data_IF_311780301873
#
_entry.id   IF_311780301873
#
_cell.length_a   1.000
_cell.length_b   1.000
_cell.length_c   1.000
_cell.angle_alpha   90.00
_cell.angle_beta   90.00
_cell.angle_gamma   90.00
#
_symmetry.space_group_name_H-M   'P 1'
#
loop_
_entity.id
_entity.type
_entity.pdbx_description
1 polymer ?
#
# COMPACT_ATOMS: atom_id res chain seq x y z
N UNK A 1 29.94 -18.82 23.85
CA UNK A 1 28.94 -18.75 24.77
C UNK A 1 27.77 -17.94 24.24
N UNK A 2 26.83 -18.64 23.10
CA UNK A 2 25.90 -18.11 22.68
C UNK A 2 24.94 -17.62 23.85
N UNK A 3 24.64 -16.35 23.84
CA UNK A 3 23.48 -15.74 24.28
C UNK A 3 22.75 -14.61 23.36
N UNK A 4 21.98 -15.38 22.39
CA UNK A 4 20.88 -14.59 22.10
C UNK A 4 19.43 -15.00 22.98
N UNK A 5 19.21 -14.13 23.47
CA UNK A 5 18.10 -13.43 24.13
C UNK A 5 17.84 -12.89 23.32
N UNK A 6 16.72 -13.13 22.50
CA UNK A 6 15.81 -12.31 21.66
C UNK A 6 14.22 -11.87 22.74
N UNK A 7 14.63 -10.97 23.16
CA UNK A 7 13.60 -10.47 23.71
C UNK A 7 12.49 -9.82 23.33
N UNK A 8 11.16 -10.50 22.99
CA UNK A 8 10.40 -9.57 21.88
C UNK A 8 9.94 -8.62 22.32
N UNK A 9 9.95 -8.09 21.46
CA UNK A 9 9.50 -6.51 21.53
C UNK A 9 7.98 -5.84 21.78
N UNK A 10 7.47 -5.59 22.56
CA UNK A 10 6.12 -5.15 23.14
C UNK A 10 5.99 -3.91 22.01
N UNK A 11 4.92 -4.46 21.28
CA UNK A 11 3.86 -3.46 20.75
C UNK A 11 2.76 -2.60 21.14
N UNK A 12 2.45 -2.28 22.27
CA UNK A 12 1.44 -1.43 23.03
C UNK A 12 0.49 -0.73 21.91
N UNK A 13 0.57 -0.04 20.82
CA UNK A 13 -0.17 0.71 20.08
C UNK A 13 -0.50 -0.53 18.87
N UNK A 14 0.49 -1.58 18.86
CA UNK A 14 -0.50 -2.48 17.40
C UNK A 14 -1.20 -3.71 17.78
N UNK A 15 -2.19 -4.15 16.79
CA UNK A 15 -3.23 -5.03 17.14
C UNK A 15 -3.32 -5.60 15.63
N UNK A 16 -3.62 -7.07 15.58
CA UNK A 16 -3.99 -7.99 14.48
C UNK A 16 -5.50 -8.08 15.30
N UNK A 17 -6.51 -7.86 14.45
CA UNK A 17 -7.92 -8.18 14.54
C UNK A 17 -8.55 -8.58 13.34
N UNK A 18 -9.16 -10.13 13.42
CA UNK A 18 -9.79 -10.75 12.61
C UNK A 18 -10.74 -9.71 11.78
N UNK A 19 -11.44 -9.96 10.70
CA UNK A 19 -12.25 -9.24 9.92
C UNK A 19 -11.74 -7.86 10.18
N UNK A 20 -10.98 -7.55 10.50
CA UNK A 20 -10.56 -5.76 10.41
C UNK A 20 -9.24 -5.98 9.60
N UNK A 21 -8.80 -5.07 8.94
CA UNK A 21 -7.78 -4.92 7.51
C UNK A 21 -7.12 -6.52 7.20
N UNK A 22 -8.22 -7.37 7.04
CA UNK A 22 -8.30 -8.86 6.52
C UNK A 22 -6.70 -9.34 7.91
N UNK A 23 -7.38 -8.97 9.14
CA UNK A 23 -6.27 -9.47 9.82
C UNK A 23 -4.89 -8.87 10.20
N UNK A 24 -4.66 -8.36 9.20
CA UNK A 24 -3.15 -7.88 9.29
C UNK A 24 -3.22 -6.31 10.19
N UNK A 25 -1.42 -6.68 10.74
CA UNK A 25 -1.12 -5.54 11.62
C UNK A 25 -1.68 -4.15 11.53
N UNK A 26 -2.02 -3.47 12.48
CA UNK A 26 -2.91 -1.86 12.77
C UNK A 26 -2.14 -1.18 13.86
N UNK A 27 -2.40 0.16 13.95
CA UNK A 27 -2.50 0.74 14.82
C UNK A 27 -3.86 0.76 15.31
N UNK A 28 -3.65 0.72 16.97
CA UNK A 28 -4.83 0.05 17.49
C UNK A 28 -6.24 1.66 17.16
N UNK A 29 -7.24 0.84 17.51
CA UNK A 29 -8.06 1.98 17.29
C UNK A 29 -8.23 2.72 16.07
N UNK A 30 -7.52 2.42 14.93
CA UNK A 30 -7.40 3.30 13.73
C UNK A 30 -8.11 1.92 12.43
N UNK A 31 -8.08 2.08 11.34
CA UNK A 31 -7.58 1.38 10.25
C UNK A 31 -6.05 1.28 9.41
N UNK A 32 -5.28 2.10 9.89
CA UNK A 32 -4.08 2.53 9.54
C UNK A 32 -3.45 1.13 9.70
N UNK A 33 -2.96 0.65 9.08
CA UNK A 33 -1.94 -0.91 8.81
C UNK A 33 -0.43 -0.55 9.04
N UNK A 34 0.32 -1.22 9.80
CA UNK A 34 1.64 -1.08 9.88
C UNK A 34 2.07 -1.02 8.20
N UNK A 35 1.68 -1.70 7.01
CA UNK A 35 2.28 -1.56 6.20
C UNK A 35 2.46 -0.28 5.33
N UNK A 36 1.17 0.63 5.33
CA UNK A 36 0.44 1.93 5.11
C UNK A 36 1.37 2.22 5.78
N UNK A 37 1.97 2.70 7.10
CA UNK A 37 3.45 3.48 7.52
C UNK A 37 4.34 3.23 7.21
N UNK A 38 4.97 2.09 6.79
CA UNK A 38 6.37 1.29 5.96
C UNK A 38 6.60 1.77 4.64
N UNK A 39 5.30 1.98 3.60
CA UNK A 39 5.24 2.44 2.55
C UNK A 39 4.89 4.11 2.49
N UNK A 40 4.98 4.86 3.49
CA UNK A 40 4.73 5.94 3.80
C UNK A 40 6.12 6.52 3.80
N UNK A 41 7.03 6.04 5.08
CA UNK A 41 8.38 6.21 5.80
C UNK A 41 9.10 5.73 4.53
N UNK A 42 9.35 4.81 3.88
CA UNK A 42 10.39 4.32 3.68
C UNK A 42 9.99 4.35 1.83
N UNK A 43 9.34 3.84 1.09
CA UNK A 43 9.12 3.94 0.11
C UNK A 43 8.76 5.40 -0.77
N UNK A 44 8.12 6.40 0.13
CA UNK A 44 7.93 7.58 0.00
C UNK A 44 8.34 8.43 0.52
N UNK A 45 9.72 8.40 1.10
CA UNK A 45 10.67 8.62 1.98
C UNK A 45 9.73 9.95 3.04
N UNK A 46 8.48 10.12 3.25
CA UNK A 46 7.62 10.84 3.90
C UNK A 46 8.73 10.86 5.46
N UNK A 47 9.09 11.98 6.51
CA UNK A 47 9.23 11.90 7.64
C UNK A 47 8.47 12.08 8.37
N UNK A 48 8.60 11.99 9.94
CA UNK A 48 7.37 11.34 10.71
C UNK A 48 6.67 12.67 10.97
N UNK A 49 6.74 13.94 10.94
CA UNK A 49 6.21 15.08 10.72
C UNK A 49 5.24 15.12 9.47
N UNK A 50 5.55 14.73 8.57
CA UNK A 50 4.83 14.42 7.40
C UNK A 50 3.76 13.16 7.43
N UNK A 51 3.94 12.34 8.08
CA UNK A 51 3.26 11.38 8.48
C UNK A 51 2.29 11.60 9.57
N UNK A 52 2.22 12.37 10.53
CA UNK A 52 1.49 12.91 11.45
C UNK A 52 0.33 13.70 10.78
N UNK A 53 1.58 14.99 9.88
CA UNK A 53 0.18 15.61 8.96
C UNK A 53 -0.61 15.14 8.29
N UNK A 54 -0.37 13.95 7.27
CA UNK A 54 -0.94 12.97 7.05
C UNK A 54 -2.06 12.23 7.39
N UNK A 55 -2.34 12.14 8.87
CA UNK A 55 -3.22 11.52 9.49
C UNK A 55 -2.80 11.99 11.43
N UNK A 56 -3.61 13.21 11.01
CA UNK A 56 -3.40 14.25 12.50
C UNK A 56 -4.13 13.40 13.63
N UNK A 57 -4.67 12.65 13.49
CA UNK A 57 -5.45 11.57 14.86
C UNK A 57 -4.10 10.72 15.00
N UNK A 58 -3.31 10.13 14.60
CA UNK A 58 -2.21 9.86 14.77
C UNK A 58 -1.17 10.46 15.61
N UNK A 59 -0.47 9.59 16.69
CA UNK A 59 0.90 10.40 17.35
C UNK A 59 1.90 10.07 16.71
N UNK A 60 3.03 10.55 17.22
CA UNK A 60 3.98 9.79 16.99
C UNK A 60 4.74 9.01 17.51
N UNK A 61 4.47 8.39 18.93
CA UNK A 61 4.63 7.23 19.37
C UNK A 61 3.55 6.06 18.71
N UNK A 62 2.50 6.01 18.24
CA UNK A 62 2.16 5.21 17.68
C UNK A 62 2.57 4.87 15.92
N UNK A 63 3.27 5.42 15.44
CA UNK A 63 4.25 5.57 14.54
C UNK A 63 5.64 4.98 14.66
N UNK A 64 6.11 5.83 15.78
CA UNK A 64 7.74 4.76 15.68
C UNK A 64 7.20 3.10 15.92
N UNK A 65 6.00 2.83 17.35
CA UNK A 65 5.85 1.44 17.75
C UNK A 65 5.67 0.41 16.40
N UNK A 66 4.88 1.59 15.17
CA UNK A 66 4.27 0.57 13.89
C UNK A 66 5.93 0.54 13.31
N UNK A 67 6.73 1.65 13.06
CA UNK A 67 7.79 1.44 12.30
C UNK A 67 8.74 0.02 12.89
N UNK A 68 8.85 -0.15 14.24
CA UNK A 68 9.26 -0.89 15.37
C UNK A 68 8.64 -2.42 14.78
N UNK A 69 7.47 -2.00 14.95
CA UNK A 69 7.01 -3.37 14.57
C UNK A 69 7.31 -4.36 12.99
N UNK A 70 7.19 -3.12 12.08
CA UNK A 70 7.76 -3.70 10.89
C UNK A 70 9.19 -4.08 10.66
N UNK A 71 9.74 -3.41 11.47
CA UNK A 71 11.38 -3.71 10.98
C UNK A 71 11.66 -5.15 11.74
N UNK A 72 10.72 -6.09 12.77
CA UNK A 72 10.85 -7.04 13.76
C UNK A 72 10.10 -8.24 12.60
N UNK A 73 9.31 -7.63 11.79
CA UNK A 73 7.80 -8.71 10.68
C UNK A 73 8.19 -8.05 9.28
N UNK A 74 9.35 -7.66 9.13
CA UNK A 74 9.54 -7.00 7.66
C UNK A 74 9.07 -8.27 6.43
N UNK A 75 9.65 -9.18 6.79
CA UNK A 75 9.22 -10.60 5.79
C UNK A 75 7.89 -10.34 5.49
N UNK A 76 6.83 -10.88 6.77
CA UNK A 76 5.69 -10.78 6.45
C UNK A 76 4.64 -9.37 6.09
N UNK A 77 5.28 -8.48 6.04
CA UNK A 77 4.58 -7.29 5.73
C UNK A 77 5.12 -7.04 4.37
N UNK A 78 6.14 -7.22 3.80
CA UNK A 78 6.48 -6.92 2.59
C UNK A 78 5.93 -7.96 1.90
N UNK A 79 5.63 -9.29 2.05
CA UNK A 79 4.81 -10.46 1.51
C UNK A 79 3.65 -10.03 0.93
N UNK A 80 3.04 -9.32 2.33
CA UNK A 80 1.72 -8.40 2.24
C UNK A 80 1.31 -7.54 1.40
N UNK A 81 2.09 -6.28 0.98
CA UNK A 81 2.64 -5.70 0.36
C UNK A 81 2.55 -6.08 -1.36
N UNK A 82 3.60 -7.27 -1.49
CA UNK A 82 3.71 -7.79 -3.13
C UNK A 82 2.15 -8.30 -3.34
N UNK A 83 1.61 -9.32 -2.68
CA UNK A 83 -0.01 -9.79 -2.53
C UNK A 83 -1.29 -8.75 -3.25
N UNK A 84 -0.84 -7.70 -2.70
CA UNK A 84 -1.59 -6.07 -2.04
C UNK A 84 -1.64 -5.13 -3.48
N UNK A 85 -0.57 -5.79 -4.08
CA UNK A 85 0.15 -4.73 -5.64
C UNK A 85 -0.10 -5.36 -6.28
N UNK A 86 -0.72 -7.25 -6.68
CA UNK A 86 -0.75 -8.06 -7.42
C UNK A 86 -2.01 -8.22 -7.22
N UNK A 87 -2.86 -8.16 -6.30
CA UNK A 87 -4.48 -7.66 -6.29
C UNK A 87 -4.87 -6.52 -7.40
N UNK A 88 -4.11 -5.52 -7.07
CA UNK A 88 -4.15 -4.20 -7.73
C UNK A 88 -3.82 -4.18 -8.84
N UNK A 89 -2.97 -4.71 -9.51
CA UNK A 89 -2.66 -4.59 -11.31
C UNK A 89 -3.95 -5.48 -11.53
N UNK A 90 -4.24 -6.83 -11.29
CA UNK A 90 -4.95 -7.85 -11.23
C UNK A 90 -6.64 -7.11 -11.93
N UNK A 91 -6.86 -6.15 -10.52
CA UNK A 91 -8.24 -5.41 -11.06
C UNK A 91 -7.80 -4.38 -11.74
N UNK A 92 -6.84 -3.88 -12.06
CA UNK A 92 -6.64 -2.77 -12.92
C UNK A 92 -7.23 -3.13 -14.62
N UNK A 93 -6.15 -4.09 -14.84
CA UNK A 93 -6.24 -5.28 -15.91
C UNK A 93 -7.42 -5.36 -16.63
N UNK A 94 -8.15 -6.16 -15.44
CA UNK A 94 -10.09 -6.59 -15.46
C UNK A 94 -10.52 -5.55 -16.21
N UNK A 95 -10.37 -3.79 -15.19
CA UNK A 95 -11.14 -3.07 -15.49
C UNK A 95 -11.06 -2.44 -16.81
N UNK A 96 -9.80 -2.48 -17.19
CA UNK A 96 -8.95 -1.90 -18.45
C UNK A 96 -9.87 -2.77 -19.94
N UNK A 97 -9.67 -3.48 -19.42
CA UNK A 97 -10.66 -4.27 -20.80
C UNK A 97 -12.04 -4.81 -20.79
N UNK A 98 -12.49 -4.14 -19.59
CA UNK A 98 -14.12 -3.92 -19.64
C UNK A 98 -14.25 -2.58 -20.08
N UNK A 99 -13.51 -1.77 -19.90
CA UNK A 99 -14.03 -0.60 -20.13
C UNK A 99 -13.40 -0.38 -21.78
N UNK A 100 -12.47 -1.08 -22.22
CA UNK A 100 -12.30 -1.22 -23.64
C UNK A 100 -13.33 -1.72 -24.45
N UNK A 101 -13.72 -2.64 -24.09
CA UNK A 101 -14.75 -3.46 -24.86
C UNK A 101 -15.79 -2.67 -24.58
N UNK A 102 -15.86 -1.47 -24.05
CA UNK A 102 -17.37 -0.70 -23.64
C UNK A 102 -17.44 0.52 -24.79
N UNK A 103 -16.14 0.93 -24.88
CA UNK A 103 -15.74 2.22 -25.82
C UNK A 103 -15.75 1.73 -27.17
N UNK A 104 -15.38 0.45 -27.21
CA UNK A 104 -15.58 -0.35 -28.90
C UNK A 104 -16.81 -0.59 -29.39
N UNK A 105 -18.11 -1.10 -28.32
CA UNK A 105 -19.30 -1.34 -28.13
C UNK A 105 -19.87 -0.22 -28.58
N UNK A 106 -19.96 1.04 -27.98
CA UNK A 106 -20.68 2.00 -27.42
C UNK A 106 -20.17 3.27 -28.92
N UNK A 107 -20.07 2.85 -29.88
CA UNK A 107 -19.53 3.53 -30.98
C UNK A 107 -20.12 4.93 -31.45
N UNK A 108 -19.82 6.10 -31.06
CA UNK A 108 -19.91 7.41 -31.36
C UNK A 108 -18.71 8.09 -31.09
N UNK A 109 -17.20 7.45 -31.23
CA UNK A 109 -16.13 8.55 -30.69
C UNK A 109 -15.11 8.41 -31.80
N UNK A 110 -14.32 9.57 -32.18
CA UNK A 110 -13.48 9.74 -33.74
C UNK A 110 -12.56 9.10 -33.70
N UNK A 111 -11.40 8.97 -34.55
CA UNK A 111 -10.02 7.96 -34.66
C UNK A 111 -9.17 9.01 -33.88
N UNK A 112 -9.52 9.97 -33.63
CA UNK A 112 -8.47 10.81 -32.91
C UNK A 112 -8.68 10.73 -31.73
N UNK A 113 -9.86 10.61 -31.31
CA UNK A 113 -10.14 9.95 -29.46
C UNK A 113 -9.68 8.70 -29.04
N UNK A 114 -9.89 8.17 -30.25
CA UNK A 114 -9.09 6.30 -29.80
C UNK A 114 -7.74 6.32 -29.75
N UNK A 115 -7.38 7.21 -30.83
CA UNK A 115 -5.17 6.87 -30.47
C UNK A 115 -5.27 7.91 -29.48
N UNK A 116 -5.45 9.06 -28.76
CA UNK A 116 -5.32 9.73 -27.67
C UNK A 116 -5.05 8.61 -26.14
N UNK A 117 -6.56 8.08 -26.15
CA UNK A 117 -6.70 6.58 -24.88
C UNK A 117 -5.51 5.64 -25.38
N UNK A 118 -5.30 5.42 -26.40
CA UNK A 118 -4.32 4.03 -26.45
C UNK A 118 -3.01 4.93 -26.17
N UNK A 119 -3.02 5.90 -26.85
CA UNK A 119 -1.56 7.14 -26.15
C UNK A 119 -1.13 7.06 -24.47
N UNK A 120 -2.15 7.38 -24.07
CA UNK A 120 -2.23 7.54 -22.42
C UNK A 120 -2.14 6.34 -21.99
N UNK A 121 -2.77 5.27 -22.48
CA UNK A 121 -2.37 3.87 -21.75
C UNK A 121 -1.01 3.50 -22.17
N UNK A 122 -0.14 3.70 -22.79
CA UNK A 122 1.06 3.65 -23.43
C UNK A 122 2.26 4.12 -22.07
N UNK A 123 1.87 5.42 -21.56
CA UNK A 123 2.32 6.14 -20.90
C UNK A 123 1.78 6.67 -19.16
N UNK A 124 0.84 5.95 -19.11
CA UNK A 124 0.96 5.01 -17.60
C UNK A 124 1.74 3.69 -17.02
N UNK A 125 1.88 2.57 -18.78
CA UNK A 125 2.71 2.03 -18.24
C UNK A 125 4.38 1.92 -18.50
N UNK A 126 4.60 3.23 -18.81
CA UNK A 126 6.36 4.14 -18.70
C UNK A 126 6.10 4.12 -16.90
N UNK A 127 5.08 4.34 -16.31
CA UNK A 127 4.82 5.01 -14.86
C UNK A 127 5.62 3.64 -14.20
N UNK A 128 6.76 3.13 -13.75
CA UNK A 128 7.59 2.05 -13.00
C UNK A 128 7.36 2.84 -11.56
N UNK A 129 6.71 1.89 -10.63
CA UNK A 129 6.85 2.32 -8.79
C UNK A 129 8.00 2.40 -8.60
N UNK A 130 8.54 3.43 -8.26
CA UNK A 130 10.10 3.84 -7.95
C UNK A 130 10.43 2.50 -6.85
N UNK A 131 11.81 2.26 -7.01
CA UNK A 131 12.18 0.88 -6.14
C UNK A 131 12.70 1.85 -4.66
#
# INVERSE_FOLDING_TARGET
MDITLQTKIEHPYIEKVEGSCGGKAKIKGTRIKVSQIAVEHIDMKMDIDEIVKSHPHLHYWEIYDALSYYYENQTEIDEELVEEMKFVKKMISKWREDYLQKISTTSVWSEEQVSLIENAGKELNKWQIPK
#
